data_IF_522868878004
#
_entry.id   IF_522868878004
#
_cell.length_a   1.000
_cell.length_b   1.000
_cell.length_c   1.000
_cell.angle_alpha   90.00
_cell.angle_beta   90.00
_cell.angle_gamma   90.00
#
_symmetry.space_group_name_H-M   'P 1'
#
loop_
_entity.id
_entity.type
_entity.pdbx_description
1 polymer ?
#
# COMPACT_ATOMS: atom_id res chain seq x y z
N UNK A 1 35.60 17.55 27.36
CA UNK A 1 34.61 16.46 27.79
C UNK A 1 33.52 16.55 26.68
N UNK A 2 34.12 15.79 25.48
CA UNK A 2 33.13 15.82 24.63
C UNK A 2 31.92 14.74 24.76
N UNK A 3 30.59 15.48 25.19
CA UNK A 3 29.46 14.73 25.19
C UNK A 3 29.12 13.78 23.65
N UNK A 4 29.71 12.81 24.17
CA UNK A 4 29.28 11.41 23.13
C UNK A 4 27.57 11.52 22.79
N UNK A 5 27.57 12.05 22.04
CA UNK A 5 25.76 12.23 21.66
C UNK A 5 25.02 11.31 21.25
N UNK A 6 25.13 10.45 22.27
CA UNK A 6 24.33 9.44 21.48
C UNK A 6 22.97 9.51 21.06
N UNK A 7 22.37 9.05 20.11
CA UNK A 7 21.54 9.07 19.36
C UNK A 7 20.22 9.03 20.45
N UNK A 8 19.29 10.00 21.07
CA UNK A 8 18.47 9.97 21.71
C UNK A 8 17.64 8.30 21.20
N UNK A 9 17.55 7.49 22.03
CA UNK A 9 17.16 6.22 21.94
C UNK A 9 15.77 6.07 22.70
N UNK A 10 14.37 6.64 22.33
CA UNK A 10 13.47 5.89 23.15
C UNK A 10 13.20 4.43 22.75
N UNK A 11 12.86 4.37 24.40
CA UNK A 11 12.64 3.19 24.53
C UNK A 11 11.40 2.86 24.93
N UNK A 12 10.57 1.30 24.69
CA UNK A 12 9.48 0.85 25.26
C UNK A 12 9.52 1.16 26.97
N UNK A 13 8.23 1.68 27.52
CA UNK A 13 8.03 1.41 28.74
C UNK A 13 7.82 -0.60 29.35
N UNK A 14 8.38 -1.15 30.41
CA UNK A 14 8.19 -2.40 30.76
C UNK A 14 7.54 -3.19 29.88
N UNK A 15 5.94 -3.30 30.41
CA UNK A 15 4.66 -3.17 29.34
C UNK A 15 4.87 -3.17 27.72
N UNK A 16 4.95 -2.05 27.85
CA UNK A 16 4.95 -1.86 25.85
C UNK A 16 6.08 -2.95 25.24
N UNK A 17 7.72 -3.18 26.12
CA UNK A 17 8.49 -3.79 25.49
C UNK A 17 7.71 -5.89 25.77
N UNK A 18 7.14 -5.75 26.52
CA UNK A 18 6.12 -7.15 26.89
C UNK A 18 5.11 -7.17 25.43
N UNK A 19 4.56 -6.38 25.27
CA UNK A 19 3.69 -6.28 23.96
C UNK A 19 4.35 -6.56 22.47
N UNK A 20 5.99 -5.87 22.64
CA UNK A 20 6.55 -5.86 21.32
C UNK A 20 7.35 -6.97 21.43
N UNK A 21 7.90 -7.68 22.46
CA UNK A 21 8.32 -9.03 22.33
C UNK A 21 7.35 -10.37 22.06
N UNK A 22 6.59 -10.03 22.58
CA UNK A 22 5.14 -11.16 22.38
C UNK A 22 5.10 -11.27 20.32
N UNK A 23 4.64 -9.94 20.15
CA UNK A 23 4.09 -9.78 18.78
C UNK A 23 5.21 -9.83 17.73
N UNK A 24 6.81 -9.76 17.99
CA UNK A 24 7.88 -9.79 17.74
C UNK A 24 8.09 -11.72 17.52
N UNK A 25 8.15 -12.09 18.31
CA UNK A 25 7.85 -13.69 18.53
C UNK A 25 7.03 -14.15 17.80
N UNK A 26 5.57 -14.27 17.53
CA UNK A 26 4.73 -14.35 16.84
C UNK A 26 5.00 -14.09 15.18
N UNK A 27 5.31 -12.93 14.76
CA UNK A 27 5.90 -12.36 13.30
C UNK A 27 6.99 -13.42 13.15
N UNK A 28 8.42 -13.84 13.71
CA UNK A 28 9.36 -14.64 13.60
C UNK A 28 8.70 -15.92 13.37
N UNK A 29 7.92 -16.81 14.09
CA UNK A 29 7.50 -17.96 13.85
C UNK A 29 6.70 -18.04 12.93
N UNK A 30 6.11 -17.03 12.63
CA UNK A 30 5.09 -17.31 11.35
C UNK A 30 5.93 -16.99 9.73
N UNK A 31 7.14 -16.41 10.37
CA UNK A 31 8.02 -16.30 8.83
C UNK A 31 9.18 -17.30 8.74
N UNK A 32 9.97 -17.84 9.35
CA UNK A 32 10.55 -19.10 9.44
C UNK A 32 9.79 -20.61 9.27
N UNK A 33 8.30 -20.15 9.40
CA UNK A 33 7.46 -21.72 8.73
C UNK A 33 7.19 -21.63 7.30
N UNK A 34 8.14 -22.80 6.85
CA UNK A 34 8.38 -23.30 5.96
C UNK A 34 7.11 -23.64 4.70
N UNK A 35 5.90 -23.31 5.27
CA UNK A 35 5.19 -23.71 4.25
C UNK A 35 3.60 -23.10 3.70
N UNK A 36 4.16 -22.15 5.03
CA UNK A 36 2.51 -21.10 5.27
C UNK A 36 2.67 -19.33 3.95
N UNK A 37 3.74 -19.56 3.96
CA UNK A 37 3.85 -17.89 2.97
C UNK A 37 4.19 -17.73 1.95
N UNK A 38 3.51 -17.03 1.27
CA UNK A 38 4.41 -16.98 -0.35
C UNK A 38 5.41 -16.08 -0.85
N UNK A 39 6.56 -16.37 -1.17
CA UNK A 39 8.05 -15.58 -1.42
C UNK A 39 7.73 -14.04 -1.52
N UNK A 40 6.30 -13.42 -2.23
CA UNK A 40 6.12 -11.93 -1.81
C UNK A 40 5.60 -11.95 -0.72
N UNK A 41 4.56 -12.13 -0.26
CA UNK A 41 4.36 -11.97 1.07
C UNK A 41 5.35 -11.76 2.34
N UNK A 42 5.83 -13.05 2.65
CA UNK A 42 7.27 -13.17 3.36
C UNK A 42 8.01 -11.85 3.43
N UNK A 43 8.52 -11.07 2.37
CA UNK A 43 9.29 -10.02 1.78
C UNK A 43 8.42 -8.75 2.47
N UNK A 44 6.89 -8.97 2.63
CA UNK A 44 6.29 -7.80 2.75
C UNK A 44 6.01 -8.09 4.28
N UNK A 45 6.03 -9.21 4.87
CA UNK A 45 6.26 -8.96 6.69
C UNK A 45 7.78 -9.06 7.18
N UNK A 46 8.76 -9.56 6.32
CA UNK A 46 9.98 -8.92 6.66
C UNK A 46 9.90 -7.17 7.40
N UNK A 47 9.33 -6.67 6.44
CA UNK A 47 8.94 -5.09 6.93
C UNK A 47 8.56 -4.62 8.10
N UNK A 48 7.83 -5.41 8.56
CA UNK A 48 6.93 -4.93 10.12
C UNK A 48 7.82 -5.03 10.85
N UNK A 49 8.55 -5.65 10.61
CA UNK A 49 10.17 -5.65 12.34
C UNK A 49 10.27 -4.16 12.35
N UNK A 50 10.31 -3.37 11.40
CA UNK A 50 10.72 -1.79 11.51
C UNK A 50 9.42 -1.16 11.78
N UNK A 51 8.64 -1.37 11.32
CA UNK A 51 7.22 -0.44 11.20
C UNK A 51 6.47 -0.69 12.01
N UNK A 52 6.63 -1.58 13.31
CA UNK A 52 5.50 -1.88 14.10
C UNK A 52 6.33 -1.17 15.53
N UNK A 53 7.64 -0.79 15.68
CA UNK A 53 7.92 0.17 16.59
C UNK A 53 8.10 1.55 16.02
N UNK A 54 8.05 2.12 14.86
CA UNK A 54 8.25 3.08 14.40
C UNK A 54 6.61 3.71 14.68
N UNK A 55 5.67 2.71 14.24
CA UNK A 55 3.98 3.20 14.37
C UNK A 55 3.48 3.44 15.59
N UNK A 56 4.29 2.67 17.20
CA UNK A 56 4.68 2.56 18.43
C UNK A 56 4.86 4.15 18.53
N UNK A 57 6.32 4.34 17.94
CA UNK A 57 6.99 5.87 18.46
C UNK A 57 5.68 7.08 17.57
N UNK A 58 5.37 6.56 16.83
CA UNK A 58 4.34 7.83 16.37
C UNK A 58 2.91 8.09 17.10
N UNK A 59 2.44 6.98 17.42
CA UNK A 59 0.74 7.05 18.22
C UNK A 59 1.58 7.35 19.65
N UNK A 60 2.85 7.11 20.49
CA UNK A 60 2.79 7.73 21.57
C UNK A 60 3.37 9.33 21.50
N UNK A 61 4.15 9.92 20.70
CA UNK A 61 4.01 11.13 20.23
C UNK A 61 3.34 11.85 20.00
N UNK A 62 1.81 11.34 19.52
CA UNK A 62 0.95 11.98 19.22
C UNK A 62 -0.17 11.90 20.89
N UNK A 63 0.04 10.89 21.83
CA UNK A 63 -0.41 11.54 22.93
C UNK A 63 0.21 12.30 23.66
N UNK A 64 1.45 12.53 23.50
CA UNK A 64 2.19 13.13 24.48
C UNK A 64 2.02 15.09 23.94
N UNK A 65 1.71 14.75 22.35
CA UNK A 65 1.58 16.35 21.89
C UNK A 65 -0.38 16.40 22.49
N UNK A 66 -1.29 16.04 22.73
CA UNK A 66 -2.38 15.61 23.30
C UNK A 66 -2.54 16.25 24.77
N UNK A 67 -0.95 16.09 25.66
CA UNK A 67 -0.44 16.49 26.57
C UNK A 67 -0.36 15.89 28.20
N UNK A 68 -0.22 14.22 27.23
CA UNK A 68 0.20 13.72 28.47
C UNK A 68 1.69 13.16 28.38
N UNK A 69 2.52 12.64 29.74
CA UNK A 69 3.76 12.77 30.18
C UNK A 69 4.48 11.86 29.26
N UNK A 70 5.81 13.25 28.98
CA UNK A 70 6.37 12.27 27.93
C UNK A 70 7.62 11.17 28.52
N UNK A 71 7.92 10.32 28.05
CA UNK A 71 8.85 9.49 28.27
C UNK A 71 8.49 8.50 27.80
N UNK A 72 8.57 6.90 28.30
CA UNK A 72 8.96 5.75 27.44
C UNK A 72 7.65 5.65 26.74
N UNK A 73 7.82 4.61 25.63
CA UNK A 73 6.80 4.46 24.49
C UNK A 73 5.78 3.58 25.48
N UNK A 74 4.77 4.05 25.36
CA UNK A 74 3.35 3.42 26.42
C UNK A 74 3.28 2.65 25.62
N UNK A 75 2.44 1.50 26.64
CA UNK A 75 2.25 0.19 26.52
C UNK A 75 0.54 0.09 25.03
N UNK A 76 -0.03 1.29 25.70
CA UNK A 76 -1.09 1.40 24.69
C UNK A 76 -0.87 2.22 23.11
N UNK A 77 0.43 2.56 23.41
CA UNK A 77 0.78 2.50 21.96
C UNK A 77 1.25 1.85 21.11
N UNK A 78 2.49 1.23 21.59
CA UNK A 78 2.53 -0.89 21.47
C UNK A 78 1.33 -1.36 20.92
N UNK A 79 0.12 -1.48 21.63
CA UNK A 79 -0.90 -2.20 21.66
C UNK A 79 -2.01 -1.52 20.37
N UNK A 80 -1.80 -0.31 20.07
CA UNK A 80 -2.49 0.54 19.14
C UNK A 80 -1.54 0.20 17.42
N UNK A 81 -0.44 0.13 17.78
CA UNK A 81 0.77 -0.43 16.58
C UNK A 81 0.51 -2.31 16.21
N UNK A 82 0.29 -2.99 17.19
CA UNK A 82 -0.23 -4.33 16.79
C UNK A 82 -1.07 -4.03 15.57
N UNK A 83 -2.11 -3.65 16.72
CA UNK A 83 -3.76 -3.69 15.82
C UNK A 83 -3.65 -2.92 14.32
N UNK A 84 -2.81 -2.12 14.06
CA UNK A 84 -2.60 -1.69 13.03
C UNK A 84 -1.81 -2.43 12.16
N UNK A 85 -0.69 -3.16 12.61
CA UNK A 85 -0.04 -4.30 11.68
C UNK A 85 -0.97 -5.65 11.47
N UNK A 86 -1.89 -5.71 12.47
CA UNK A 86 -3.02 -6.81 11.87
C UNK A 86 -3.64 -6.41 10.33
N UNK A 87 -4.44 -5.57 10.55
CA UNK A 87 -4.85 -4.32 9.81
C UNK A 87 -3.92 -4.61 7.97
N UNK A 88 -3.06 -4.44 8.38
CA UNK A 88 -2.00 -3.55 7.27
C UNK A 88 -1.57 -5.19 6.61
N UNK A 89 -1.75 -6.11 7.20
CA UNK A 89 -1.38 -7.59 7.02
C UNK A 89 -2.50 -8.22 6.49
N UNK A 90 -3.42 -8.06 6.84
CA UNK A 90 -5.07 -8.10 5.91
C UNK A 90 -5.16 -7.59 4.81
N UNK A 91 -4.57 -6.31 4.76
CA UNK A 91 -4.36 -5.38 3.58
C UNK A 91 -3.54 -6.32 2.20
N UNK A 92 -2.63 -6.66 2.82
CA UNK A 92 -1.46 -7.38 1.90
C UNK A 92 -2.07 -8.73 1.89
N UNK A 93 -2.39 -9.15 2.28
CA UNK A 93 -3.45 -10.97 1.94
C UNK A 93 -4.27 -10.39 1.05
N UNK A 94 -5.13 -9.49 1.05
CA UNK A 94 -6.52 -9.07 -0.12
C UNK A 94 -5.36 -8.49 -1.69
N UNK A 95 -4.14 -8.16 -1.67
CA UNK A 95 -3.20 -7.58 -2.48
C UNK A 95 -3.11 -8.66 -3.43
N UNK A 96 -2.04 -9.62 -2.54
CA UNK A 96 -1.24 -10.84 -2.83
C UNK A 96 -1.94 -11.59 -3.07
N UNK A 97 -3.43 -12.24 -2.53
CA UNK A 97 -4.39 -12.97 -2.79
C UNK A 97 -5.17 -12.86 -3.53
N UNK A 98 -5.29 -11.53 -3.57
CA UNK A 98 -6.43 -11.19 -5.06
C UNK A 98 -5.65 -10.92 -6.45
N UNK A 99 -4.35 -11.67 -6.30
CA UNK A 99 -3.44 -12.02 -7.56
C UNK A 99 -3.40 -13.18 -8.65
N UNK A 100 -4.42 -13.85 -7.79
CA UNK A 100 -4.80 -15.31 -7.96
C UNK A 100 -6.05 -15.15 -8.07
N UNK A 101 -7.15 -14.02 -8.14
CA UNK A 101 -8.29 -13.69 -8.42
C UNK A 101 -8.33 -13.28 -10.06
N UNK A 102 -9.60 -14.07 -10.77
CA UNK A 102 -9.67 -13.28 -12.40
C UNK A 102 -9.52 -12.37 -12.37
N UNK A 103 -10.04 -10.68 -11.77
CA UNK A 103 -10.13 -9.94 -11.91
C UNK A 103 -9.35 -8.75 -12.42
N UNK A 104 -8.06 -9.11 -11.66
CA UNK A 104 -6.93 -8.75 -11.56
C UNK A 104 -5.91 -9.04 -13.49
N UNK A 105 -6.22 -10.12 -13.92
CA UNK A 105 -5.73 -10.44 -15.40
C UNK A 105 -6.24 -9.54 -15.86
N UNK A 106 -7.45 -9.02 -15.81
CA UNK A 106 -8.61 -8.37 -17.01
C UNK A 106 -7.73 -6.79 -16.67
N UNK A 107 -7.38 -6.52 -15.55
CA UNK A 107 -6.66 -4.92 -14.81
C UNK A 107 -5.08 -5.27 -15.48
N UNK A 108 -4.44 -5.94 -15.20
CA UNK A 108 -2.94 -6.49 -15.69
C UNK A 108 -3.08 -5.93 -17.56
N UNK A 109 -4.44 -6.76 -18.00
CA UNK A 109 -4.58 -6.90 -19.95
C UNK A 109 -4.58 -5.10 -20.15
N UNK A 110 -5.40 -4.66 -19.30
CA UNK A 110 -6.20 -3.37 -19.35
C UNK A 110 -4.45 -2.53 -19.42
N UNK A 111 -3.89 -2.82 -18.38
CA UNK A 111 -2.32 -1.81 -18.01
C UNK A 111 -1.74 -2.12 -19.59
N UNK A 112 -1.27 -3.46 -20.16
CA UNK A 112 -0.58 -3.51 -20.63
C UNK A 112 -1.28 -3.02 -21.78
N UNK A 113 -2.13 -2.45 -22.27
CA UNK A 113 -2.89 -1.99 -23.18
C UNK A 113 -2.32 -0.61 -23.17
N UNK A 114 -2.80 0.19 -21.88
CA UNK A 114 -1.91 1.27 -21.70
C UNK A 114 -1.04 1.96 -22.16
N UNK A 115 0.14 1.07 -21.51
CA UNK A 115 1.65 1.13 -21.38
C UNK A 115 1.98 0.79 -23.41
N UNK A 116 0.91 -0.26 -24.01
CA UNK A 116 1.91 0.10 -25.25
C UNK A 116 0.84 1.28 -26.17
N UNK A 117 0.64 2.05 -25.94
CA UNK A 117 -0.11 3.06 -25.94
C UNK A 117 -1.63 2.81 -26.70
N UNK A 118 -2.10 1.72 -26.88
CA UNK A 118 -2.87 1.57 -27.68
C UNK A 118 -4.44 1.73 -27.59
N UNK A 119 -5.02 2.98 -26.51
CA UNK A 119 -6.07 3.29 -26.24
C UNK A 119 -6.40 4.80 -26.51
N UNK A 120 -6.66 5.18 -27.51
CA UNK A 120 -7.49 6.50 -28.05
C UNK A 120 -8.26 7.07 -26.51
N UNK A 121 -8.63 8.01 -26.04
CA UNK A 121 -9.04 8.64 -25.07
C UNK A 121 -10.41 8.77 -26.23
N UNK A 122 -11.53 7.97 -25.46
CA UNK A 122 -13.07 7.98 -25.34
C UNK A 122 -13.81 6.43 -25.61
N UNK A 123 -12.42 5.05 -25.58
CA UNK A 123 -12.98 3.80 -25.66
C UNK A 123 -13.46 3.64 -24.47
N UNK A 124 -15.06 2.82 -24.59
CA UNK A 124 -15.81 2.47 -23.99
C UNK A 124 -15.74 0.51 -23.56
N UNK A 125 -15.89 0.75 -22.08
CA UNK A 125 -15.33 -1.02 -21.65
C UNK A 125 -15.94 -2.40 -22.78
N UNK A 126 -16.87 -1.64 -23.38
CA UNK A 126 -17.41 -3.00 -24.16
C UNK A 126 -16.01 -3.19 -25.73
N UNK A 127 -15.50 -2.10 -25.50
CA UNK A 127 -14.15 -2.72 -27.13
C UNK A 127 -13.13 -3.07 -26.80
N UNK A 128 -12.74 -3.36 -25.09
CA UNK A 128 -11.39 -3.23 -24.73
C UNK A 128 -11.58 -5.04 -24.19
N UNK A 129 -12.43 -5.85 -24.15
CA UNK A 129 -13.31 -7.05 -23.82
C UNK A 129 -13.69 -8.13 -24.68
N UNK A 130 -13.33 -8.00 -25.71
CA UNK A 130 -13.50 -8.88 -27.04
C UNK A 130 -12.66 -9.51 -27.95
N UNK A 131 -12.69 -10.87 -28.47
CA UNK A 131 -11.80 -11.66 -29.28
C UNK A 131 -11.61 -11.07 -30.11
N UNK A 132 -10.23 -10.20 -30.32
CA UNK A 132 -10.05 -10.05 -31.77
C UNK A 132 -11.00 -9.44 -32.81
N UNK A 133 -11.14 -8.39 -32.63
CA UNK A 133 -12.27 -7.69 -34.15
C UNK A 133 -11.31 -7.81 -35.39
N UNK A 134 -11.71 -8.77 -36.23
CA UNK A 134 -12.12 -7.98 -37.92
C UNK A 134 -13.49 -6.79 -37.85
N UNK A 135 -12.81 -5.51 -37.92
CA UNK A 135 -13.61 -4.33 -38.28
C UNK A 135 -13.83 -3.90 -39.85
N UNK A 136 -14.10 -4.06 -40.69
CA UNK A 136 -14.17 -3.40 -41.40
C UNK A 136 -15.28 -2.01 -41.86
N UNK A 137 -14.31 -1.22 -42.63
CA UNK A 137 -14.90 0.38 -42.15
C UNK A 137 -16.17 0.82 -42.66
N UNK A 138 -17.08 1.29 -42.12
CA UNK A 138 -18.40 1.59 -42.42
C UNK A 138 -18.14 3.21 -42.60
N UNK A 139 -18.34 3.40 -43.47
CA UNK A 139 -18.33 5.06 -44.45
C UNK A 139 -19.83 5.68 -43.83
N UNK A 140 -19.18 6.83 -43.12
CA UNK A 140 -20.99 7.23 -43.06
C UNK A 140 -20.43 8.81 -43.63
N UNK A 141 -20.72 9.49 -44.15
CA UNK A 141 -20.79 10.85 -45.06
C UNK A 141 -21.29 11.98 -44.23
N UNK A 142 -20.38 13.02 -44.37
CA UNK A 142 -20.94 14.66 -44.47
C UNK A 142 -22.08 15.18 -43.66
N UNK A 143 -21.71 16.32 -43.28
CA UNK A 143 -21.05 17.59 -43.89
C UNK A 143 -21.27 18.88 -42.95
N UNK A 144 -20.94 19.98 -43.02
CA UNK A 144 -20.16 20.78 -42.86
C UNK A 144 -20.31 21.87 -41.33
N UNK A 145 -19.37 22.43 -40.57
CA UNK A 145 -20.14 23.62 -39.56
C UNK A 145 -18.62 24.22 -39.16
N UNK A 146 -18.45 25.10 -38.92
CA UNK A 146 -17.41 25.89 -39.13
C UNK A 146 -17.31 26.81 -37.58
N UNK A 147 -16.57 26.37 -36.49
CA UNK A 147 -15.47 27.75 -35.92
C UNK A 147 -14.81 26.96 -34.85
N UNK A 148 -13.90 27.35 -35.10
CA UNK A 148 -12.39 27.94 -34.46
C UNK A 148 -12.55 28.79 -33.02
N UNK A 149 -12.40 28.63 -32.22
CA UNK A 149 -12.02 29.75 -31.06
C UNK A 149 -10.86 28.97 -30.44
N UNK A 150 -9.48 29.50 -30.55
CA UNK A 150 -8.17 29.78 -29.99
C UNK A 150 -8.47 31.13 -29.23
N UNK A 151 -8.34 31.10 -28.10
CA UNK A 151 -8.49 32.10 -27.02
C UNK A 151 -6.84 32.58 -27.23
N UNK A 152 -6.69 34.40 -26.89
CA UNK A 152 -5.70 34.91 -27.11
C UNK A 152 -5.69 36.19 -26.98
N UNK A 153 -5.72 37.10 -25.48
CA UNK A 153 -4.97 38.36 -25.15
C UNK A 153 -5.52 40.10 -25.89
N UNK A 154 -5.73 40.72 -25.11
CA UNK A 154 -5.50 42.24 -25.29
C UNK A 154 -6.96 42.80 -25.21
#
# INVERSE_FOLDING_TARGET
QEADAAIPALRFSPRGQEVFDSWRHDLEMRLRSDHGLTPALESHLTKYRKLMPSLALIFHLVDVADGNEPGAVSEQAALMATAWCEYLESHAYRLYGGMTAPGMEAAREIIKHLCRGAIRDGATLREIGGPSGQSSPRRRRSRPGSRCWLNTTG
#
